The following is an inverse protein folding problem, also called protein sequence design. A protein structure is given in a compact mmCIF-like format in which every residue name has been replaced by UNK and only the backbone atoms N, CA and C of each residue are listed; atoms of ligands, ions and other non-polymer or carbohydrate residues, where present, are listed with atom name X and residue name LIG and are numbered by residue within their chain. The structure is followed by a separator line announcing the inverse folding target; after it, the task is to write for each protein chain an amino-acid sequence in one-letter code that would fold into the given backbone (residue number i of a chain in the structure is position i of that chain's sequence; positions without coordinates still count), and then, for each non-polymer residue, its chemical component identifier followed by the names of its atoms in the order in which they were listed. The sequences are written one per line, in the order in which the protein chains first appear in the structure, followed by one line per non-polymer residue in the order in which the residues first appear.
data_IF_039709081873
#
_entry.id   IF_039709081873
#
_cell.length_a   1.000
_cell.length_b   1.000
_cell.length_c   1.000
_cell.angle_alpha   90.00
_cell.angle_beta   90.00
_cell.angle_gamma   90.00
#
_symmetry.space_group_name_H-M   'P 1'
#
loop_
_entity.id
_entity.type
_entity.pdbx_description
1 polymer ?
#
# COMPACT_ATOMS: atom_id res chain seq x y z
N UNK A 1 -31.15 16.15 10.63
CA UNK A 1 -31.54 15.37 9.20
C UNK A 1 -30.30 14.27 9.29
N UNK A 2 -30.85 12.81 9.28
CA UNK A 2 -30.21 11.96 8.85
C UNK A 2 -30.15 11.39 7.08
N UNK A 3 -28.78 11.83 7.52
CA UNK A 3 -28.88 10.96 5.94
C UNK A 3 -26.97 11.59 5.13
N UNK A 4 -25.92 11.24 6.52
CA UNK A 4 -24.32 11.29 6.29
C UNK A 4 -24.16 9.65 6.37
N UNK A 5 -24.20 8.97 5.81
CA UNK A 5 -23.83 7.27 5.44
C UNK A 5 -23.27 8.20 4.69
N UNK A 6 -21.47 8.54 4.99
CA UNK A 6 -20.65 8.59 4.28
C UNK A 6 -20.09 7.99 3.64
N UNK A 7 -20.35 7.59 2.52
CA UNK A 7 -20.45 6.31 1.48
C UNK A 7 -19.11 7.07 1.17
N UNK A 8 -17.77 6.11 1.24
CA UNK A 8 -16.25 6.21 0.95
C UNK A 8 -16.62 6.86 -0.61
N UNK A 9 -16.04 7.73 -1.35
CA UNK A 9 -16.34 7.89 -2.40
C UNK A 9 -15.90 6.42 -3.32
N UNK A 10 -16.74 6.92 -3.91
CA UNK A 10 -16.48 6.23 -5.54
C UNK A 10 -15.28 6.58 -6.40
N UNK A 11 -14.60 6.06 -6.90
CA UNK A 11 -13.28 6.43 -7.98
C UNK A 11 -14.18 6.00 -9.25
N UNK A 12 -14.17 6.66 -9.99
CA UNK A 12 -14.13 6.39 -11.49
C UNK A 12 -12.88 7.17 -12.18
N UNK A 13 -11.94 6.02 -13.14
CA UNK A 13 -10.49 6.59 -13.08
C UNK A 13 -10.92 6.00 -15.08
N UNK A 14 -10.17 7.08 -15.77
CA UNK A 14 -10.53 6.37 -16.91
C UNK A 14 -9.11 7.05 -17.92
N UNK A 15 -8.52 6.62 -19.48
CA UNK A 15 -7.29 7.06 -19.63
C UNK A 15 -7.71 8.46 -19.92
N UNK A 16 -6.45 9.03 -19.85
CA UNK A 16 -6.06 10.45 -20.97
C UNK A 16 -5.49 9.91 -21.66
N UNK A 17 -6.33 10.78 -22.67
CA UNK A 17 -5.93 11.12 -24.30
C UNK A 17 -6.52 12.57 -24.74
N UNK A 18 -6.01 12.44 -25.88
CA UNK A 18 -6.52 13.81 -27.13
C UNK A 18 -8.00 14.10 -27.36
N UNK A 19 -8.47 12.94 -26.82
CA UNK A 19 -9.93 12.81 -26.74
C UNK A 19 -10.81 13.63 -26.15
N UNK A 20 -10.04 13.21 -24.59
CA UNK A 20 -11.00 13.48 -23.28
C UNK A 20 -11.48 14.70 -22.96
N UNK A 21 -12.35 14.64 -22.64
CA UNK A 21 -13.27 15.80 -22.47
C UNK A 21 -13.96 15.57 -21.43
N UNK A 22 -14.40 17.06 -20.42
CA UNK A 22 -14.60 17.12 -19.33
C UNK A 22 -16.44 16.26 -19.21
N UNK A 23 -16.66 15.62 -18.43
CA UNK A 23 -17.90 14.79 -17.97
C UNK A 23 -18.74 16.22 -17.10
N UNK A 24 -19.85 15.89 -17.77
CA UNK A 24 -21.08 16.71 -17.04
C UNK A 24 -21.22 16.51 -15.48
N UNK A 25 -21.95 17.45 -14.44
CA UNK A 25 -22.12 16.85 -13.56
C UNK A 25 -21.07 16.86 -12.88
N UNK A 26 -19.56 17.00 -12.97
CA UNK A 26 -17.82 16.47 -12.40
C UNK A 26 -17.98 18.31 -11.91
N UNK A 27 -17.14 18.35 -11.07
CA UNK A 27 -16.43 19.91 -10.85
C UNK A 27 -15.10 19.21 -10.80
N UNK A 28 -14.32 20.15 -11.77
CA UNK A 28 -12.87 19.79 -11.68
C UNK A 28 -12.20 20.96 -10.98
N UNK A 29 -12.59 21.58 -10.36
CA UNK A 29 -12.14 22.81 -8.99
C UNK A 29 -11.92 23.54 -9.97
N UNK A 30 -10.95 24.92 -8.74
CA UNK A 30 -11.31 26.12 -9.09
C UNK A 30 -10.80 26.82 -10.58
N UNK A 31 -9.82 25.66 -11.14
CA UNK A 31 -9.30 25.89 -12.72
C UNK A 31 -9.76 25.15 -13.73
N UNK A 32 -10.64 24.49 -13.74
CA UNK A 32 -11.51 23.85 -14.27
C UNK A 32 -10.84 22.39 -14.62
N UNK A 33 -11.75 22.41 -15.89
CA UNK A 33 -10.96 21.24 -16.85
C UNK A 33 -9.73 21.38 -17.57
N UNK A 34 -8.49 21.38 -17.64
CA UNK A 34 -7.26 21.07 -18.14
C UNK A 34 -6.88 20.18 -19.64
N UNK A 35 -7.20 20.46 -20.91
CA UNK A 35 -6.56 19.60 -21.81
C UNK A 35 -5.58 18.91 -21.74
N UNK A 36 -4.52 19.66 -20.98
CA UNK A 36 -3.33 19.34 -21.19
C UNK A 36 -2.46 19.05 -19.79
N UNK A 37 -3.38 18.64 -19.10
CA UNK A 37 -3.23 18.58 -17.51
C UNK A 37 -3.54 17.26 -17.01
N UNK A 38 -3.36 16.80 -15.46
CA UNK A 38 -4.07 16.23 -14.75
C UNK A 38 -5.54 16.69 -14.90
N UNK A 39 -6.85 15.97 -14.60
CA UNK A 39 -7.50 16.42 -14.07
C UNK A 39 -8.91 15.33 -13.37
N UNK A 40 -8.88 15.95 -12.36
CA UNK A 40 -9.95 15.14 -11.29
C UNK A 40 -10.86 16.18 -11.17
N UNK A 41 -11.85 15.39 -11.26
CA UNK A 41 -13.60 15.93 -11.36
C UNK A 41 -14.27 15.37 -9.69
N UNK A 42 -15.25 15.71 -9.13
CA UNK A 42 -16.04 15.47 -8.32
C UNK A 42 -17.30 16.00 -8.72
N UNK A 43 -17.95 14.57 -8.38
CA UNK A 43 -19.44 14.66 -8.30
C UNK A 43 -20.13 14.90 -7.13
N UNK A 44 -20.44 15.76 -6.15
CA UNK A 44 -21.41 15.76 -5.20
C UNK A 44 -22.25 15.27 -4.65
N UNK A 45 -23.25 15.08 -6.02
CA UNK A 45 -24.15 14.96 -5.79
C UNK A 45 -24.62 13.15 -5.76
N UNK A 46 -23.56 12.36 -6.51
CA UNK A 46 -23.32 10.75 -6.65
C UNK A 46 -22.22 10.77 -5.57
N UNK A 47 -21.29 11.45 -5.05
CA UNK A 47 -19.67 11.11 -4.25
C UNK A 47 -19.16 10.18 -5.11
N UNK A 48 -19.06 10.60 -5.96
CA UNK A 48 -17.74 9.97 -7.05
C UNK A 48 -17.09 10.98 -7.29
N UNK A 49 -15.70 10.34 -7.79
CA UNK A 49 -14.53 10.96 -8.81
C UNK A 49 -14.54 10.73 -10.44
N UNK A 50 -14.13 11.36 -10.84
CA UNK A 50 -13.85 11.35 -12.11
C UNK A 50 -12.28 11.60 -12.59
N UNK A 51 -11.37 10.30 -12.82
CA UNK A 51 -9.84 10.84 -12.87
C UNK A 51 -9.51 10.04 -14.29
N UNK A 52 -8.48 11.11 -14.71
CA UNK A 52 -8.02 11.13 -15.67
C UNK A 52 -5.79 10.34 -15.51
N UNK A 53 -6.34 9.03 -15.88
CA UNK A 53 -5.12 8.76 -15.63
C UNK A 53 -3.83 8.43 -17.15
N UNK A 54 -3.31 8.73 -17.50
CA UNK A 54 -2.33 8.43 -18.32
C UNK A 54 -1.70 7.05 -18.33
N UNK A 55 -1.75 6.40 -19.66
CA UNK A 55 -1.10 4.99 -19.93
C UNK A 55 -2.14 3.91 -19.33
N UNK A 56 -3.10 4.26 -18.41
CA UNK A 56 -4.47 3.65 -18.32
C UNK A 56 -5.12 2.46 -19.01
N UNK A 57 -4.99 1.14 -18.94
CA UNK A 57 -5.67 -0.06 -19.45
C UNK A 57 -6.65 0.54 -19.63
N UNK A 58 -7.78 0.24 -20.86
CA UNK A 58 -8.84 0.14 -20.53
C UNK A 58 -9.84 -1.11 -20.65
N UNK A 59 -10.82 -1.28 -19.75
CA UNK A 59 -11.13 -2.83 -19.25
C UNK A 59 -12.20 -3.28 -20.48
N UNK A 60 -12.16 -4.08 -21.50
CA UNK A 60 -12.63 -4.31 -22.96
C UNK A 60 -13.84 -5.51 -22.49
N UNK A 61 -13.75 -6.34 -21.85
CA UNK A 61 -15.01 -7.19 -21.42
C UNK A 61 -15.92 -6.47 -19.89
N UNK A 62 -17.26 -6.84 -20.41
CA UNK A 62 -18.44 -6.24 -19.46
C UNK A 62 -18.19 -6.69 -18.19
N UNK A 63 -17.57 -7.84 -18.07
CA UNK A 63 -17.44 -8.23 -16.33
C UNK A 63 -15.95 -7.09 -15.99
N UNK A 64 -14.76 -7.36 -16.70
CA UNK A 64 -13.73 -6.42 -16.60
C UNK A 64 -14.31 -5.00 -16.06
N UNK A 65 -15.06 -4.51 -16.95
CA UNK A 65 -15.42 -3.24 -16.24
C UNK A 65 -16.36 -3.25 -15.55
N UNK A 66 -17.39 -4.29 -15.04
CA UNK A 66 -17.88 -4.42 -13.67
C UNK A 66 -17.70 -4.50 -12.75
N UNK A 67 -15.97 -5.08 -13.22
CA UNK A 67 -15.26 -5.35 -11.61
C UNK A 67 -14.63 -4.00 -11.22
N UNK A 68 -14.04 -3.32 -12.35
CA UNK A 68 -13.66 -1.76 -11.93
C UNK A 68 -14.65 -0.91 -11.55
N UNK A 69 -15.88 -1.04 -11.51
CA UNK A 69 -16.90 -0.29 -11.58
C UNK A 69 -16.99 -0.71 -9.89
N UNK A 70 -17.15 -1.95 -9.59
CA UNK A 70 -18.48 -2.42 -8.65
C UNK A 70 -17.86 -3.27 -7.31
N UNK A 71 -16.70 -4.35 -8.06
CA UNK A 71 -16.31 -5.24 -7.17
C UNK A 71 -14.47 -4.98 -7.59
N UNK A 72 -14.13 -3.79 -7.07
CA UNK A 72 -12.50 -3.08 -7.30
C UNK A 72 -12.11 -3.54 -5.69
N UNK A 73 -13.29 -3.05 -4.92
CA UNK A 73 -13.00 -3.42 -3.59
C UNK A 73 -12.71 -4.39 -3.03
N UNK A 74 -13.33 -5.93 -3.57
CA UNK A 74 -12.62 -7.16 -3.83
C UNK A 74 -11.49 -7.29 -3.82
N UNK A 75 -10.71 -6.80 -4.77
CA UNK A 75 -9.36 -6.70 -5.26
C UNK A 75 -8.36 -6.29 -4.32
N UNK A 76 -8.75 -5.40 -3.96
CA UNK A 76 -8.26 -4.07 -2.88
C UNK A 76 -8.15 -4.88 -1.81
N UNK A 77 -8.80 -5.51 -1.13
CA UNK A 77 -9.47 -6.28 -0.20
C UNK A 77 -8.29 -7.87 0.17
N UNK A 78 -8.14 -8.46 -1.27
CA UNK A 78 -7.48 -9.54 -0.80
C UNK A 78 -6.20 -9.41 -0.86
N UNK A 79 -5.34 -8.23 -1.65
CA UNK A 79 -4.38 -7.55 -1.78
C UNK A 79 -3.69 -6.82 -0.16
N UNK A 80 -4.52 -6.74 0.72
CA UNK A 80 -4.46 -6.21 1.55
C UNK A 80 -4.25 -7.13 2.56
N UNK A 81 -4.95 -8.43 2.82
CA UNK A 81 -5.20 -9.65 3.17
C UNK A 81 -3.71 -10.76 2.97
N UNK A 82 -3.36 -10.24 1.87
CA UNK A 82 -2.07 -10.98 1.32
C UNK A 82 -0.90 -10.70 2.26
N UNK A 83 -0.58 -11.75 3.23
CA UNK A 83 0.23 -10.78 4.16
C UNK A 83 2.01 -11.23 3.63
N UNK A 84 2.29 -11.71 2.56
CA UNK A 84 3.43 -11.42 1.69
C UNK A 84 3.43 -10.02 1.26
N UNK A 85 2.53 -9.34 0.39
CA UNK A 85 2.38 -8.24 0.10
C UNK A 85 2.50 -7.31 1.12
N UNK A 86 1.95 -7.26 2.35
CA UNK A 86 1.60 -6.88 3.81
C UNK A 86 3.12 -6.69 4.53
N UNK A 87 3.77 -7.90 4.55
CA UNK A 87 4.81 -7.72 5.55
C UNK A 87 6.05 -7.00 4.35
N UNK A 88 5.99 -7.62 3.12
CA UNK A 88 7.02 -6.77 2.02
C UNK A 88 7.06 -5.26 2.32
N UNK A 89 5.48 -4.57 1.68
CA UNK A 89 5.24 -3.29 2.04
C UNK A 89 5.90 -2.43 2.95
N UNK A 90 5.17 -3.05 4.06
CA UNK A 90 5.72 -2.66 5.29
C UNK A 90 7.03 -2.24 5.72
N UNK A 91 7.90 -3.26 5.29
CA UNK A 91 8.74 -3.50 6.24
C UNK A 91 9.94 -3.79 5.51
N UNK A 92 9.99 -3.81 4.31
CA UNK A 92 11.27 -4.21 2.72
C UNK A 92 11.80 -3.14 2.64
N UNK A 93 12.46 -2.49 3.04
CA UNK A 93 13.35 -1.04 2.50
C UNK A 93 14.09 -0.66 1.36
N UNK A 94 14.19 -2.06 0.88
CA UNK A 94 14.99 -2.29 -0.62
C UNK A 94 13.86 -2.98 -1.71
N UNK A 95 12.69 -3.21 -0.81
CA UNK A 95 11.37 -3.16 -2.31
C UNK A 95 11.29 -2.26 -3.10
N UNK A 96 10.93 -2.90 -4.21
CA UNK A 96 10.89 -2.18 -5.44
C UNK A 96 9.22 -2.14 -5.58
N UNK A 97 8.81 -0.80 -5.49
CA UNK A 97 7.27 -1.53 -5.27
C UNK A 97 6.54 -2.28 -6.26
N UNK A 98 6.80 -1.63 -7.79
CA UNK A 98 6.34 -2.88 -8.68
C UNK A 98 6.02 -3.90 -8.42
N UNK A 99 7.06 -5.07 -7.65
CA UNK A 99 6.63 -6.00 -7.09
C UNK A 99 5.67 -6.42 -6.59
N UNK A 100 5.10 -5.37 -6.43
CA UNK A 100 3.78 -5.34 -4.95
C UNK A 100 2.70 -4.74 -6.08
N UNK A 101 3.23 -3.91 -6.74
CA UNK A 101 1.83 -3.27 -7.60
C UNK A 101 1.61 -3.74 -8.91
N UNK A 102 2.32 -4.65 -9.44
CA UNK A 102 2.90 -5.29 -10.73
C UNK A 102 2.46 -6.68 -10.23
N UNK A 103 3.84 -7.82 -9.53
CA UNK A 103 3.85 -8.51 -9.52
C UNK A 103 2.56 -9.10 -8.44
N UNK A 104 2.38 -8.76 -7.23
CA UNK A 104 1.52 -8.91 -5.94
C UNK A 104 0.07 -9.05 -7.05
N UNK A 105 -0.09 -7.99 -6.98
CA UNK A 105 -2.08 -7.96 -7.50
C UNK A 105 -1.76 -8.10 -8.81
N UNK A 106 -1.13 -8.46 -9.76
CA UNK A 106 -1.77 -9.27 -11.08
C UNK A 106 -1.97 -10.24 -10.74
N UNK A 107 -0.96 -11.21 -9.88
CA UNK A 107 -1.49 -12.29 -9.31
C UNK A 107 -2.55 -12.23 -8.71
N UNK A 108 -3.03 -11.74 -7.93
CA UNK A 108 -4.28 -11.69 -6.83
C UNK A 108 -5.54 -11.61 -7.89
N UNK A 109 -5.57 -10.77 -9.01
CA UNK A 109 -6.49 -10.57 -10.27
C UNK A 109 -6.57 -12.15 -10.84
N UNK A 110 -5.29 -12.38 -10.84
CA UNK A 110 -5.88 -13.63 -11.61
C UNK A 110 -6.02 -15.10 -10.89
N UNK A 111 -5.74 -15.31 -9.83
CA UNK A 111 -6.49 -16.22 -8.85
C UNK A 111 -7.71 -16.11 -8.36
N UNK A 112 -8.38 -14.91 -8.48
CA UNK A 112 -9.68 -14.18 -8.39
C UNK A 112 -10.39 -14.12 -9.47
N UNK A 113 -9.84 -14.09 -11.03
CA UNK A 113 -10.93 -14.07 -12.21
C UNK A 113 -10.16 -14.89 -13.15
N UNK A 114 -9.68 -16.05 -12.89
CA UNK A 114 -8.71 -16.75 -14.09
C UNK A 114 -9.81 -17.27 -15.49
N UNK A 115 -10.81 -16.53 -15.55
CA UNK A 115 -11.27 -16.62 -16.71
C UNK A 115 -11.32 -15.81 -17.79
N UNK A 116 -10.74 -14.39 -17.51
CA UNK A 116 -10.58 -12.89 -18.07
C UNK A 116 -9.29 -13.02 -18.62
N UNK A 117 -9.03 -12.24 -19.43
CA UNK A 117 -7.81 -12.42 -20.28
C UNK A 117 -6.66 -11.64 -19.84
N UNK A 118 -5.90 -11.48 -20.60
CA UNK A 118 -4.28 -10.81 -19.68
C UNK A 118 -4.92 -9.05 -19.71
N UNK A 119 -5.30 -8.88 -21.02
CA UNK A 119 -5.59 -7.68 -21.24
C UNK A 119 -6.65 -6.61 -19.81
N UNK A 120 -7.43 -7.47 -20.17
CA UNK A 120 -8.64 -6.84 -18.28
C UNK A 120 -7.98 -7.65 -17.53
N UNK A 121 -7.25 -8.48 -16.97
CA UNK A 121 -6.43 -8.63 -16.12
C UNK A 121 -5.63 -7.44 -15.50
N UNK A 122 -5.17 -6.49 -16.32
CA UNK A 122 -4.14 -5.78 -16.08
C UNK A 122 -5.20 -4.57 -15.82
N UNK A 123 -6.00 -4.34 -16.88
CA UNK A 123 -6.47 -3.09 -16.83
C UNK A 123 -7.52 -3.04 -15.13
N UNK A 124 -7.81 -4.34 -14.57
CA UNK A 124 -8.57 -4.53 -13.25
C UNK A 124 -6.95 -4.19 -11.88
N UNK A 125 -5.73 -4.77 -12.12
CA UNK A 125 -4.88 -4.50 -11.32
C UNK A 125 -4.40 -2.79 -11.86
N UNK A 126 -4.52 -1.92 -12.52
CA UNK A 126 -4.05 -0.78 -12.68
C UNK A 126 -5.16 -0.08 -11.98
N UNK A 127 -6.34 -0.41 -12.20
CA UNK A 127 -7.33 0.46 -11.51
C UNK A 127 -7.81 0.41 -9.91
N UNK A 128 -6.73 -1.26 -9.16
CA UNK A 128 -6.84 -1.47 -7.98
C UNK A 128 -5.74 -0.62 -7.26
N UNK A 129 -4.86 -0.68 -8.15
CA UNK A 129 -3.50 -0.22 -7.71
C UNK A 129 -4.02 1.65 -7.74
N UNK A 130 -4.39 2.40 -8.51
CA UNK A 130 -4.58 3.25 -8.54
C UNK A 130 -5.99 3.92 -7.37
N UNK A 131 -6.72 3.39 -6.82
CA UNK A 131 -7.75 3.59 -5.97
C UNK A 131 -6.71 3.32 -4.53
N UNK A 132 -5.98 2.88 -4.14
CA UNK A 132 -5.60 2.10 -3.32
C UNK A 132 -4.63 3.67 -2.79
N UNK A 133 -3.49 3.19 -3.86
CA UNK A 133 -2.59 4.51 -3.82
C UNK A 133 -3.41 6.31 -3.66
N UNK A 134 -4.07 6.63 -4.38
CA UNK A 134 -4.76 7.59 -4.14
C UNK A 134 -5.25 7.82 -3.14
N UNK A 135 -6.11 7.03 -2.25
CA UNK A 135 -7.05 6.86 -1.05
C UNK A 135 -5.57 6.73 0.17
N UNK A 136 -4.67 6.19 -0.32
CA UNK A 136 -3.52 6.22 0.78
C UNK A 136 -2.71 7.71 0.80
N UNK A 137 -2.50 8.16 -0.28
CA UNK A 137 -1.70 9.88 -0.57
C UNK A 137 -2.53 10.90 0.33
N UNK A 138 -4.19 10.65 0.12
CA UNK A 138 -5.34 11.26 0.59
C UNK A 138 -5.16 11.16 1.90
N UNK A 139 -5.29 10.37 2.54
CA UNK A 139 -4.95 10.13 4.03
C UNK A 139 -3.51 10.81 4.67
N UNK A 140 -2.42 10.26 3.65
CA UNK A 140 -1.65 10.85 4.33
C UNK A 140 -1.47 12.34 4.36
N UNK A 141 -2.03 13.24 3.38
CA UNK A 141 -1.92 14.57 3.26
C UNK A 141 -2.72 15.17 4.76
N UNK A 142 -3.92 14.52 5.08
CA UNK A 142 -4.76 15.01 5.84
C UNK A 142 -4.07 14.82 7.19
N UNK A 143 -3.51 13.08 7.42
CA UNK A 143 -2.76 12.88 8.55
C UNK A 143 -1.34 14.52 9.01
N UNK A 144 -0.91 14.98 7.73
CA UNK A 144 0.21 15.85 7.96
C UNK A 144 -0.22 17.15 8.21
N UNK A 145 -1.20 17.11 7.81
CA UNK A 145 -1.83 18.97 8.00
C UNK A 145 -2.25 19.33 8.86
N UNK A 146 -2.12 18.98 9.79
CA UNK A 146 -2.80 19.31 11.16
C UNK A 146 -4.02 20.04 11.32
N UNK A 147 -4.97 19.88 9.90
CA UNK A 147 -6.29 20.27 10.03
C UNK A 147 -6.71 19.23 10.99
N UNK A 148 -7.26 20.32 12.29
CA UNK A 148 -8.43 19.08 12.87
C UNK A 148 -9.40 18.25 12.60
N UNK A 149 -9.40 17.57 13.79
CA UNK A 149 -10.56 16.53 13.38
C UNK A 149 -12.05 16.64 13.27
N UNK A 150 -11.92 17.37 11.82
CA UNK A 150 -13.09 17.38 11.40
C UNK A 150 -13.03 17.51 9.77
N UNK A 151 -11.84 17.18 8.83
CA UNK A 151 -11.64 16.47 7.92
C UNK A 151 -13.27 15.33 6.93
N UNK A 152 -13.94 16.18 7.28
CA UNK A 152 -15.50 15.33 6.25
C UNK A 152 -15.09 14.44 5.12
N UNK A 153 -16.34 14.28 4.31
CA UNK A 153 -15.83 13.98 2.99
C UNK A 153 -14.94 15.07 2.17
N UNK A 154 -15.71 16.41 2.26
CA UNK A 154 -14.74 17.27 1.22
C UNK A 154 -12.59 17.37 1.67
N UNK A 155 -12.34 17.25 2.89
CA UNK A 155 -11.08 17.27 2.99
C UNK A 155 -9.91 16.45 2.61
N UNK A 156 -10.97 14.75 1.86
CA UNK A 156 -10.60 13.85 1.48
C UNK A 156 -10.56 14.29 -0.15
N UNK A 157 -11.77 14.94 -0.92
CA UNK A 157 -11.27 15.50 -1.86
C UNK A 157 -10.67 16.05 -2.46
N UNK A 158 -10.15 17.35 -2.05
CA UNK A 158 -9.77 18.32 -1.74
C UNK A 158 -8.03 17.78 -1.51
N UNK A 159 -7.72 16.65 -0.75
CA UNK A 159 -6.64 15.96 -0.85
C UNK A 159 -6.53 15.00 -1.42
N UNK A 160 -6.99 14.34 -2.27
CA UNK A 160 -7.00 13.59 -3.86
C UNK A 160 -6.96 14.51 -4.79
N UNK A 161 -7.35 15.68 -4.99
CA UNK A 161 -7.02 16.98 -5.97
C UNK A 161 -5.34 17.26 -6.15
N UNK A 162 -5.23 17.54 -4.50
CA UNK A 162 -4.07 18.38 -4.29
C UNK A 162 -2.67 17.28 -4.58
N UNK A 163 -3.06 15.98 -4.54
CA UNK A 163 -2.43 14.89 -4.75
C UNK A 163 -1.96 14.75 -6.51
N UNK A 164 -2.84 14.31 -6.94
CA UNK A 164 -3.49 14.57 -8.55
C UNK A 164 -2.54 15.70 -9.01
N UNK A 165 -2.86 16.78 -8.41
CA UNK A 165 -2.26 18.49 -9.45
C UNK A 165 -0.95 18.43 -8.59
N UNK A 166 -0.47 18.05 -7.59
CA UNK A 166 1.09 18.31 -7.80
C UNK A 166 2.10 17.67 -8.21
N UNK A 167 1.66 16.25 -8.68
CA UNK A 167 2.61 15.59 -9.88
C UNK A 167 2.27 16.54 -11.17
N UNK A 168 3.28 16.29 -12.03
CA UNK A 168 3.31 16.67 -13.40
C UNK A 168 2.38 16.34 -14.18
N UNK A 169 2.70 14.47 -14.23
CA UNK A 169 1.85 13.59 -15.26
C UNK A 169 0.94 12.85 -14.02
N UNK A 170 0.08 12.59 -13.99
CA UNK A 170 -0.81 11.20 -13.36
C UNK A 170 -0.76 10.29 -14.06
N UNK A 171 0.50 9.16 -14.11
CA UNK A 171 0.40 8.13 -15.03
C UNK A 171 0.47 6.87 -13.91
N UNK A 172 -0.24 6.00 -14.64
CA UNK A 172 0.19 4.80 -13.82
C UNK A 172 1.47 4.18 -13.53
N UNK A 173 2.47 4.49 -14.57
CA UNK A 173 3.63 4.24 -14.07
C UNK A 173 4.55 4.83 -12.94
N UNK A 174 3.90 6.20 -12.43
CA UNK A 174 4.01 6.91 -11.42
C UNK A 174 3.43 6.23 -10.17
N UNK A 175 2.12 5.52 -10.67
CA UNK A 175 1.13 5.63 -9.31
C UNK A 175 1.46 3.60 -9.10
N UNK A 176 2.64 3.10 -10.18
CA UNK A 176 2.93 1.49 -9.77
C UNK A 176 4.50 2.00 -8.95
N UNK A 177 4.95 2.56 -8.98
CA UNK A 177 6.35 2.80 -8.26
C UNK A 177 5.71 3.66 -6.80
N UNK A 178 4.49 3.82 -6.04
CA UNK A 178 3.96 4.28 -4.85
C UNK A 178 3.93 2.71 -4.01
N UNK A 179 4.53 2.80 -3.44
CA UNK A 179 4.39 1.66 -2.49
C UNK A 179 3.17 1.53 -1.26
N UNK A 180 2.17 1.23 -1.93
CA UNK A 180 0.68 0.74 -1.32
C UNK A 180 0.37 1.11 0.14
N UNK A 181 1.40 0.10 1.14
CA UNK A 181 1.73 -0.49 2.34
C UNK A 181 2.50 1.42 3.11
N UNK A 182 2.89 2.21 2.72
CA UNK A 182 3.86 3.34 3.38
C UNK A 182 3.25 3.83 4.58
N UNK A 183 2.00 4.31 4.13
CA UNK A 183 0.95 4.77 5.36
C UNK A 183 0.55 3.63 5.99
N UNK A 184 0.25 2.44 5.57
CA UNK A 184 -0.23 1.75 6.76
C UNK A 184 0.23 1.33 7.87
N UNK A 185 2.15 2.01 8.62
CA UNK A 185 2.56 1.82 9.61
C UNK A 185 2.03 3.00 10.36
N UNK A 186 2.44 4.01 9.95
CA UNK A 186 2.09 4.79 10.74
C UNK A 186 0.49 4.74 11.31
N UNK A 187 -0.53 4.20 10.51
CA UNK A 187 -2.02 4.11 11.02
C UNK A 187 -1.97 2.90 11.86
N UNK A 188 -1.42 1.92 11.70
CA UNK A 188 -0.84 0.29 12.42
C UNK A 188 -0.05 0.98 13.75
N UNK A 189 0.72 1.80 13.99
CA UNK A 189 1.24 2.05 15.08
C UNK A 189 0.78 2.59 15.60
N UNK A 190 -0.32 3.66 15.60
CA UNK A 190 -1.62 4.07 16.55
C UNK A 190 -2.58 3.21 17.04
N UNK A 191 -2.60 2.30 16.18
CA UNK A 191 -4.07 1.12 16.85
C UNK A 191 -3.57 -0.55 17.10
N UNK A 192 -2.69 -0.71 17.14
CA UNK A 192 -2.19 -2.06 17.57
C UNK A 192 -0.63 -1.45 19.00
N UNK A 193 -1.20 -3.10 19.64
CA UNK A 193 -0.88 -3.22 20.71
C UNK A 193 0.79 -3.57 20.71
N UNK A 194 1.89 -2.73 21.96
CA UNK A 194 3.25 -3.05 21.63
C UNK A 194 3.92 -4.21 21.44
N UNK A 195 3.08 -5.22 21.73
CA UNK A 195 3.29 -6.71 21.96
C UNK A 195 3.47 -7.00 20.46
N UNK A 196 2.30 -6.78 19.78
CA UNK A 196 2.18 -6.81 17.76
C UNK A 196 3.31 -6.37 17.29
N UNK A 197 3.56 -4.81 17.31
CA UNK A 197 4.73 -4.05 16.71
C UNK A 197 6.07 -4.82 17.15
N UNK A 198 6.30 -5.22 18.22
CA UNK A 198 7.76 -5.46 18.76
C UNK A 198 8.00 -7.06 18.27
N UNK A 199 7.19 -7.97 18.03
CA UNK A 199 7.17 -9.33 16.88
C UNK A 199 7.29 -8.60 15.43
N UNK A 200 6.90 -7.90 15.00
CA UNK A 200 6.97 -7.55 13.46
C UNK A 200 8.32 -6.75 13.90
N UNK A 201 8.72 -6.12 14.25
CA UNK A 201 10.21 -5.46 14.09
C UNK A 201 11.28 -6.48 14.67
N UNK A 202 10.63 -7.30 15.74
CA UNK A 202 12.10 -8.46 15.41
C UNK A 202 11.92 -9.31 14.43
N UNK A 203 11.03 -9.55 13.67
CA UNK A 203 10.91 -10.48 12.19
C UNK A 203 11.56 -9.26 10.79
N UNK A 204 11.98 -8.12 10.91
CA UNK A 204 12.47 -7.26 10.10
C UNK A 204 13.61 -6.87 10.52
N UNK A 205 14.13 -6.58 11.98
CA UNK A 205 15.85 -7.00 12.32
C UNK A 205 16.26 -7.99 12.33
N UNK A 206 15.84 -9.43 11.90
CA UNK A 206 16.20 -10.52 11.38
C UNK A 206 16.61 -10.51 9.96
N UNK A 207 15.73 -9.73 9.61
CA UNK A 207 15.99 -10.11 8.01
C UNK A 207 17.06 -8.83 7.19
N UNK A 208 17.50 -7.65 8.08
CA UNK A 208 18.28 -6.79 7.82
C UNK A 208 19.92 -7.51 8.25
N UNK A 209 19.94 -8.41 8.88
CA UNK A 209 21.36 -8.80 9.38
C UNK A 209 22.02 -9.37 8.43
N UNK A 210 22.98 -8.97 7.58
CA UNK A 210 24.50 -9.05 7.01
C UNK A 210 25.22 -10.12 8.13
N UNK A 211 24.93 -10.83 8.69
CA UNK A 211 25.74 -11.60 9.76
C UNK A 211 26.38 -12.78 8.73
N UNK A 212 27.77 -13.40 8.79
CA UNK A 212 27.99 -14.58 8.75
C UNK A 212 27.95 -15.76 9.08
N UNK A 213 27.84 -16.57 9.03
CA UNK A 213 27.40 -17.84 9.96
C UNK A 213 28.49 -18.34 11.18
N UNK A 214 29.79 -17.57 10.51
CA UNK A 214 30.63 -17.91 12.17
C UNK A 214 30.30 -16.80 13.14
N UNK A 215 29.56 -15.47 12.58
CA UNK A 215 29.72 -14.49 13.31
C UNK A 215 28.48 -14.35 14.22
N UNK A 216 27.27 -15.08 13.42
CA UNK A 216 26.03 -15.60 14.36
C UNK A 216 26.31 -16.80 15.13
N UNK A 217 27.28 -17.30 14.95
CA UNK A 217 27.11 -18.72 15.83
C UNK A 217 27.96 -17.91 17.13
N UNK A 218 29.01 -17.65 17.10
CA UNK A 218 29.35 -16.42 18.35
C UNK A 218 28.50 -16.10 19.28
N UNK A 219 27.37 -14.91 18.64
CA UNK A 219 26.23 -14.58 19.15
C UNK A 219 25.39 -15.42 19.83
N UNK A 220 25.09 -16.20 19.14
CA UNK A 220 24.55 -17.03 19.74
C UNK A 220 25.02 -18.03 21.20
N UNK A 221 26.00 -18.43 20.88
CA UNK A 221 26.89 -18.92 22.35
C UNK A 221 26.71 -17.81 23.24
N UNK A 222 27.29 -16.11 23.05
CA UNK A 222 26.82 -15.75 24.17
C UNK A 222 25.40 -14.92 24.36
N UNK A 223 24.17 -15.09 23.56
CA UNK A 223 22.90 -15.00 23.57
C UNK A 223 22.66 -16.18 24.76
N UNK A 224 23.05 -17.37 24.71
CA UNK A 224 22.84 -18.81 26.09
C UNK A 224 23.62 -17.97 27.41
N UNK A 225 24.39 -17.44 27.33
CA UNK A 225 25.67 -16.68 28.48
C UNK A 225 24.10 -15.71 29.05
N UNK A 226 23.14 -14.48 28.35
CA UNK A 226 22.44 -13.77 28.37
C UNK A 226 21.34 -14.53 29.05
N UNK A 227 20.22 -15.22 28.59
CA UNK A 227 19.67 -16.23 28.87
C UNK A 227 19.97 -16.49 30.52
N UNK A 228 20.84 -17.00 30.90
CA UNK A 228 21.17 -17.63 32.18
C UNK A 228 21.80 -16.30 33.17
N UNK A 229 21.95 -15.64 32.33
CA UNK A 229 21.94 -14.66 33.69
C UNK A 229 20.91 -13.85 34.04
N UNK A 230 20.23 -13.54 33.19
CA UNK A 230 19.23 -12.47 32.34
C UNK A 230 17.64 -13.14 32.88
N UNK A 231 17.79 -15.06 32.90
CA UNK A 231 16.43 -15.61 32.77
C UNK A 231 15.64 -15.31 31.63
N UNK A 232 16.10 -14.57 30.33
CA UNK A 232 15.11 -14.16 29.18
C UNK A 232 16.22 -14.30 27.65
N UNK A 233 15.69 -14.39 26.79
CA UNK A 233 16.67 -14.45 25.77
C UNK A 233 16.25 -13.08 25.33
N UNK A 234 17.64 -12.30 24.72
CA UNK A 234 17.80 -11.53 24.46
C UNK A 234 16.71 -10.62 23.29
N UNK A 235 16.66 -9.75 23.13
CA UNK A 235 15.57 -9.52 21.93
C UNK A 235 15.75 -8.11 21.40
N UNK A 236 15.46 -8.59 19.56
CA UNK A 236 15.85 -7.39 18.65
C UNK A 236 15.37 -6.10 18.62
N UNK A 237 14.45 -5.96 19.54
CA UNK A 237 13.50 -4.21 20.08
C UNK A 237 14.74 -3.63 20.73
N UNK A 238 16.06 -4.37 21.57
CA UNK A 238 16.62 -3.84 22.77
C UNK A 238 16.81 -3.18 22.39
N UNK A 239 16.82 -1.59 23.37
CA UNK A 239 17.75 -0.60 23.41
C UNK A 239 19.38 -0.70 23.41
N UNK A 240 20.01 -1.41 24.02
CA UNK A 240 21.36 -2.01 24.26
C UNK A 240 21.88 -2.89 23.06
N UNK A 241 22.68 -1.89 22.39
CA UNK A 241 22.95 -2.62 21.01
C UNK A 241 23.68 -3.94 20.81
N UNK A 242 24.16 -4.52 22.26
CA UNK A 242 24.78 -5.78 22.77
C UNK A 242 23.93 -6.91 22.54
N UNK A 243 22.80 -6.59 23.79
CA UNK A 243 21.88 -7.18 23.74
C UNK A 243 20.96 -7.56 22.00
N UNK A 244 21.00 -6.47 20.92
CA UNK A 244 20.23 -6.29 19.69
C UNK A 244 21.22 -7.44 18.92
N UNK A 245 22.13 -7.23 19.04
CA UNK A 245 22.98 -7.62 17.97
C UNK A 245 23.23 -9.37 18.78
N UNK A 246 23.18 -9.76 19.69
CA UNK A 246 22.51 -11.08 20.10
C UNK A 246 21.58 -12.02 19.72
N UNK A 247 21.00 -10.84 20.30
CA UNK A 247 19.14 -11.60 18.94
C UNK A 247 19.45 -11.94 17.47
N UNK A 248 19.81 -11.05 16.74
CA UNK A 248 20.38 -10.73 15.68
C UNK A 248 21.01 -12.23 15.20
N UNK A 249 22.08 -12.87 15.90
CA UNK A 249 22.94 -13.82 15.82
C UNK A 249 21.99 -15.36 15.83
N UNK A 250 20.74 -14.80 16.63
CA UNK A 250 19.87 -16.01 16.74
C UNK A 250 18.68 -16.19 15.86
N UNK A 251 18.13 -15.03 15.37
CA UNK A 251 17.56 -14.91 14.59
C UNK A 251 18.36 -15.45 13.01
N UNK A 252 19.28 -15.02 12.97
CA UNK A 252 19.86 -15.54 11.24
C UNK A 252 20.14 -17.24 11.31
N UNK A 253 20.31 -17.50 12.27
CA UNK A 253 20.45 -19.07 12.97
C UNK A 253 19.47 -19.72 12.82
N UNK A 254 18.30 -19.23 12.68
CA UNK A 254 16.87 -19.43 12.91
C UNK A 254 16.53 -19.95 11.49
N UNK A 255 16.41 -18.39 10.67
CA UNK A 255 16.29 -18.35 9.73
C UNK A 255 16.99 -19.44 8.45
N UNK A 256 17.88 -19.41 9.07
CA UNK A 256 18.98 -21.03 7.83
C UNK A 256 18.23 -21.94 7.82
N UNK A 257 17.75 -22.48 9.48
CA UNK A 257 17.35 -23.56 9.55
C UNK A 257 16.32 -24.00 8.83
N UNK A 258 15.48 -23.14 8.85
CA UNK A 258 13.93 -22.89 7.97
C UNK A 258 14.61 -22.62 6.38
N UNK A 259 14.91 -22.09 6.28
CA UNK A 259 15.82 -22.83 5.11
C UNK A 259 16.05 -23.71 4.29
N UNK A 260 17.04 -24.57 5.51
CA UNK A 260 17.37 -25.46 5.23
C UNK A 260 16.55 -26.80 4.90
N UNK A 261 15.67 -26.59 5.96
CA UNK A 261 14.26 -27.35 6.30
C UNK A 261 13.11 -27.28 4.90
N UNK A 262 13.29 -26.30 4.17
CA UNK A 262 11.59 -26.35 2.95
C UNK A 262 12.43 -26.26 1.80
N UNK A 263 13.62 -26.82 1.49
CA UNK A 263 14.58 -27.02 0.50
C UNK A 263 14.67 -28.73 0.18
#
# INVERSE_FOLDING_TARGET
LLMEQVLAPKFNFTPKNSQSVPVEGFDYGENGYNPDGNNVGFNESIGQFQIEIKGLAEPKSKDAQRICQEDLNEVITAFVQDKTSLERGLLDEELVPEELTQVRMGKIVKDKYPELDEEDHEAIRQHAIAALNLTQKAKEIINKGNESEQGGSTAFVDSVRKFAMDVRDLDIDLIDRINPFSEAYAILAKSMSEASLKQVAAVISAKKVALTEEEARELAIRAVKFKNERGRLPELTAADPWEKRMAEGIAFLQRKVAEDSNG
#
